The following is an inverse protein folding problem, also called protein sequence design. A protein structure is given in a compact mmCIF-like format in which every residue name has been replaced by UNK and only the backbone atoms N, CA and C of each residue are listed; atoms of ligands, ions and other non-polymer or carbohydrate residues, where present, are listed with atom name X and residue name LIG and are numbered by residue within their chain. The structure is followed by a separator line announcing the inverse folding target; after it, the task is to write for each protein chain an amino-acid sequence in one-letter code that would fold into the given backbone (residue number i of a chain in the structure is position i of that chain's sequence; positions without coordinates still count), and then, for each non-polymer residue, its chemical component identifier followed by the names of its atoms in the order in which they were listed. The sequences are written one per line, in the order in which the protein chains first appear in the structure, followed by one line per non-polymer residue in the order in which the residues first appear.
data_IF_250744180762
#
_entry.id   IF_250744180762
#
_cell.length_a   1.000
_cell.length_b   1.000
_cell.length_c   1.000
_cell.angle_alpha   90.00
_cell.angle_beta   90.00
_cell.angle_gamma   90.00
#
_symmetry.space_group_name_H-M   'P 1'
#
loop_
_entity.id
_entity.type
_entity.pdbx_description
1 polymer ?
#
# COMPACT_ATOMS: atom_id res chain seq x y z
N UNK A 1 -9.56 2.05 10.63
CA UNK A 1 -9.76 2.58 9.51
C UNK A 1 -10.45 0.69 8.69
N UNK A 2 -11.54 1.32 8.54
CA UNK A 2 -12.47 -0.41 8.01
C UNK A 2 -11.58 -0.44 6.57
N UNK A 3 -10.98 -2.21 6.65
CA UNK A 3 -10.30 -1.76 5.17
C UNK A 3 -11.42 -3.03 3.90
N UNK A 4 -11.23 -2.07 3.22
CA UNK A 4 -12.08 -2.59 2.08
C UNK A 4 -11.53 -2.95 0.56
N UNK A 5 -12.01 -4.70 0.53
CA UNK A 5 -11.13 -5.29 -0.64
C UNK A 5 -11.54 -5.52 -1.73
N UNK A 6 -11.42 -5.02 -2.57
CA UNK A 6 -12.10 -4.88 -4.23
C UNK A 6 -11.17 -4.50 -5.66
N UNK A 7 -11.80 -4.44 -6.61
CA UNK A 7 -11.78 -4.77 -8.02
C UNK A 7 -10.16 -3.33 -7.99
N UNK A 8 -9.10 -3.54 -8.84
CA UNK A 8 -8.22 -2.82 -9.18
C UNK A 8 -8.58 -1.27 -9.14
N UNK A 9 -9.94 -1.77 -10.20
CA UNK A 9 -9.78 -0.33 -10.57
C UNK A 9 -11.10 0.31 -9.33
N UNK A 10 -12.09 -0.30 -9.14
CA UNK A 10 -12.70 0.09 -8.22
C UNK A 10 -11.85 0.69 -6.99
N UNK A 11 -11.00 0.20 -6.27
CA UNK A 11 -10.29 0.45 -5.36
C UNK A 11 -9.61 1.89 -5.82
N UNK A 12 -9.68 2.21 -6.78
CA UNK A 12 -9.09 3.46 -6.89
C UNK A 12 -9.97 4.62 -7.20
N UNK A 13 -11.39 3.87 -7.33
CA UNK A 13 -12.63 5.03 -7.85
C UNK A 13 -12.86 5.32 -6.66
N UNK A 14 -12.77 4.65 -5.62
CA UNK A 14 -12.99 4.55 -3.92
C UNK A 14 -11.99 5.57 -3.34
N UNK A 15 -11.00 5.20 -3.55
CA UNK A 15 -10.13 6.36 -3.10
C UNK A 15 -9.87 7.08 -3.93
N UNK A 16 -10.13 8.11 -5.37
CA UNK A 16 -10.33 9.27 -5.30
C UNK A 16 -11.36 10.53 -4.86
N UNK A 17 -12.35 9.20 -4.97
CA UNK A 17 -13.70 10.40 -4.56
C UNK A 17 -13.34 10.46 -2.83
N UNK A 18 -12.78 9.61 -2.05
CA UNK A 18 -12.29 9.76 -0.45
C UNK A 18 -11.51 11.18 -0.75
N UNK A 19 -10.39 11.01 -1.72
CA UNK A 19 -9.44 11.90 -1.92
C UNK A 19 -9.68 13.33 -2.06
N UNK A 20 -10.73 13.22 -2.55
CA UNK A 20 -11.92 14.19 -3.00
C UNK A 20 -12.58 15.00 -2.37
N UNK A 21 -12.59 14.72 -1.33
CA UNK A 21 -13.95 14.32 -0.12
C UNK A 21 -12.81 15.07 1.32
N UNK A 22 -11.78 15.20 0.92
CA UNK A 22 -10.55 15.82 2.22
C UNK A 22 -10.30 14.85 2.57
N UNK A 23 -10.84 13.02 2.78
CA UNK A 23 -10.56 12.22 3.65
C UNK A 23 -9.32 11.24 3.76
N UNK A 24 -9.08 11.33 5.06
CA UNK A 24 -7.55 10.67 5.20
C UNK A 24 -8.19 9.23 4.85
N UNK A 25 -7.20 8.72 3.52
CA UNK A 25 -7.05 7.31 3.17
C UNK A 25 -5.83 7.21 2.74
N UNK A 26 -5.89 5.53 2.76
CA UNK A 26 -4.57 4.83 1.98
C UNK A 26 -5.06 3.79 0.93
N UNK A 27 -4.37 3.99 0.01
CA UNK A 27 -4.24 3.18 -1.14
C UNK A 27 -3.29 1.98 -1.28
N UNK A 28 -3.43 1.04 -1.05
CA UNK A 28 -2.33 -0.60 -1.50
C UNK A 28 -2.96 -1.06 -2.46
N UNK A 29 -1.98 -0.90 -3.81
CA UNK A 29 -2.11 -1.59 -5.02
C UNK A 29 -0.86 -2.08 -5.03
N UNK A 30 -1.05 -3.91 -5.45
CA UNK A 30 0.41 -4.15 -6.23
C UNK A 30 0.47 -3.62 -7.60
N UNK A 31 2.01 -3.52 -8.13
CA UNK A 31 2.17 -2.86 -9.48
C UNK A 31 2.07 -4.22 -10.11
N UNK A 32 1.67 -3.19 -11.50
CA UNK A 32 0.97 -4.18 -12.93
C UNK A 32 2.32 -5.16 -13.42
N UNK A 33 3.74 -4.49 -13.34
CA UNK A 33 4.65 -5.06 -13.87
C UNK A 33 5.50 -6.45 -12.65
N UNK A 34 5.15 -6.15 -11.27
CA UNK A 34 5.82 -7.52 -10.86
C UNK A 34 5.20 -7.18 -9.67
N UNK A 35 5.20 -8.75 -8.99
CA UNK A 35 4.25 -9.60 -8.10
C UNK A 35 4.82 -8.93 -6.70
N UNK A 36 6.10 -8.72 -6.70
CA UNK A 36 6.91 -8.45 -5.52
C UNK A 36 6.99 -6.56 -5.26
N UNK A 37 6.45 -6.08 -6.16
CA UNK A 37 6.59 -4.56 -5.74
C UNK A 37 4.75 -4.32 -5.55
N UNK A 38 4.98 -3.28 -4.23
CA UNK A 38 3.06 -2.50 -3.99
C UNK A 38 3.74 -1.19 -3.75
N UNK A 39 2.82 -0.29 -4.06
CA UNK A 39 2.56 1.08 -3.85
C UNK A 39 1.86 1.10 -2.83
N UNK A 40 2.09 2.11 -1.49
CA UNK A 40 1.04 2.31 -0.57
C UNK A 40 1.19 4.06 -0.41
N UNK A 41 -0.18 4.10 -0.92
CA UNK A 41 -0.59 6.06 -0.95
C UNK A 41 -1.53 6.70 -0.06
N UNK A 42 -0.70 7.11 1.00
CA UNK A 42 -1.25 8.07 1.93
C UNK A 42 -1.62 9.09 2.04
N UNK A 43 -2.94 9.67 1.61
CA UNK A 43 -3.44 10.99 1.61
C UNK A 43 -4.03 11.70 1.93
N UNK A 44 -4.12 12.76 2.44
CA UNK A 44 -4.83 13.68 3.39
C UNK A 44 -4.17 13.45 5.10
N UNK A 45 -3.26 13.06 5.20
CA UNK A 45 -3.19 13.17 6.50
C UNK A 45 -3.04 14.44 7.35
N UNK A 46 -3.39 14.47 7.88
CA UNK A 46 -3.64 16.21 8.47
C UNK A 46 -2.30 16.47 9.23
N UNK A 47 -2.06 17.72 9.49
CA UNK A 47 -1.09 18.59 9.87
C UNK A 47 -0.91 17.93 11.57
N UNK A 48 0.31 17.65 11.38
CA UNK A 48 0.68 16.82 12.33
C UNK A 48 -0.09 15.54 12.97
N UNK A 49 -0.25 14.86 11.74
CA UNK A 49 -1.16 13.70 11.61
C UNK A 49 0.02 12.57 11.90
N UNK A 50 -0.22 11.50 12.68
CA UNK A 50 1.16 10.44 12.83
C UNK A 50 -0.12 9.27 12.43
N UNK A 51 0.91 8.20 11.28
CA UNK A 51 0.30 7.21 10.94
C UNK A 51 0.80 5.92 10.83
N UNK A 52 0.45 4.80 11.60
CA UNK A 52 0.96 3.35 11.72
C UNK A 52 0.34 2.76 9.88
N UNK A 53 1.24 2.28 9.46
CA UNK A 53 1.06 1.63 7.99
C UNK A 53 1.46 0.20 8.40
N UNK A 54 0.37 -0.79 8.67
CA UNK A 54 0.33 -2.45 8.20
C UNK A 54 -0.15 -3.05 7.24
N UNK A 55 0.31 -4.08 6.35
CA UNK A 55 0.34 -4.70 5.26
C UNK A 55 0.41 -6.37 5.84
N UNK A 56 -0.62 -7.05 5.72
CA UNK A 56 -0.29 -8.27 5.50
C UNK A 56 -0.28 -9.35 3.90
N UNK A 57 0.46 -9.97 3.65
CA UNK A 57 0.49 -10.18 2.11
C UNK A 57 0.30 -12.30 2.77
N UNK A 58 -1.14 -12.70 1.69
CA UNK A 58 -1.29 -13.97 2.07
C UNK A 58 -1.69 -14.56 0.06
N UNK A 59 -0.37 -15.29 0.18
CA UNK A 59 -0.45 -15.85 -1.49
C UNK A 59 0.16 -17.10 -1.45
N UNK A 60 -0.37 -18.20 -2.36
CA UNK A 60 -0.55 -19.43 -2.64
C UNK A 60 0.96 -19.45 -3.38
N UNK A 61 1.68 -20.37 -3.01
CA UNK A 61 3.34 -21.01 -3.13
C UNK A 61 3.20 -22.18 -3.57
N UNK A 62 3.63 -22.18 -4.70
CA UNK A 62 3.51 -23.38 -5.70
C UNK A 62 5.01 -24.15 -5.08
N UNK A 63 5.15 -25.34 -5.35
CA UNK A 63 6.10 -26.68 -5.20
C UNK A 63 6.69 -25.91 -6.60
N UNK A 64 8.34 -25.95 -6.42
CA UNK A 64 8.88 -25.97 -7.84
C UNK A 64 9.52 -27.65 -7.94
N UNK A 65 10.17 -27.84 -9.46
CA UNK A 65 10.33 -29.34 -9.64
C UNK A 65 11.54 -30.21 -8.84
N UNK A 66 11.81 -29.16 -7.76
CA UNK A 66 13.07 -29.84 -6.57
C UNK A 66 12.30 -30.37 -5.36
N UNK A 67 10.93 -29.85 -5.12
CA UNK A 67 10.15 -29.87 -3.89
C UNK A 67 10.37 -29.14 -3.08
N UNK A 68 11.13 -27.81 -3.59
CA UNK A 68 11.29 -26.53 -3.00
C UNK A 68 10.10 -25.27 -3.16
N UNK A 69 10.17 -24.43 -1.60
CA UNK A 69 9.16 -23.77 -2.37
C UNK A 69 9.86 -22.23 -2.59
N UNK A 70 9.57 -21.30 -3.26
CA UNK A 70 9.85 -20.03 -3.18
C UNK A 70 9.09 -19.11 -3.10
N UNK A 71 9.46 -18.16 -1.86
CA UNK A 71 8.89 -17.07 -1.37
C UNK A 71 9.14 -15.26 -1.45
N UNK A 72 9.24 -14.96 -2.30
CA UNK A 72 9.60 -13.44 -2.42
C UNK A 72 8.71 -12.69 -1.73
N UNK A 73 9.34 -11.98 -0.34
CA UNK A 73 8.81 -10.81 0.23
C UNK A 73 9.80 -9.32 -0.44
N UNK A 74 8.72 -8.33 -0.36
CA UNK A 74 9.25 -7.06 -0.75
C UNK A 74 9.91 -6.76 0.66
N UNK A 75 11.54 -6.76 0.63
CA UNK A 75 11.93 -6.18 1.81
C UNK A 75 12.63 -4.94 1.83
N UNK A 76 11.72 -3.99 1.23
CA UNK A 76 12.68 -2.97 1.10
C UNK A 76 11.51 -1.69 1.04
N UNK A 77 11.07 -1.03 2.18
CA UNK A 77 10.06 0.43 2.14
C UNK A 77 10.97 1.52 1.52
N UNK A 78 10.41 2.02 0.40
CA UNK A 78 10.89 3.74 -0.11
C UNK A 78 10.51 4.16 0.13
N UNK A 79 10.06 4.76 1.34
CA UNK A 79 9.01 5.71 1.38
C UNK A 79 9.85 7.42 0.84
N UNK A 80 8.99 7.82 -0.39
CA UNK A 80 9.18 8.72 -0.44
C UNK A 80 8.79 10.21 0.03
N UNK A 81 8.05 10.32 1.52
CA UNK A 81 7.62 11.32 2.26
C UNK A 81 9.10 11.88 2.94
N UNK A 82 9.33 12.70 2.23
CA UNK A 82 10.08 14.11 3.38
C UNK A 82 9.61 15.13 3.98
N UNK A 83 8.59 14.98 5.08
CA UNK A 83 8.02 16.02 5.24
C UNK A 83 8.97 16.86 5.50
N UNK A 84 8.94 18.14 5.25
CA UNK A 84 9.80 19.52 5.42
C UNK A 84 9.71 19.66 7.03
N UNK A 85 10.66 19.44 7.16
CA UNK A 85 11.31 20.00 8.83
C UNK A 85 10.58 20.96 8.86
N UNK A 86 9.43 20.98 9.64
CA UNK A 86 8.70 22.59 10.16
C UNK A 86 9.81 22.74 10.85
N UNK A 87 10.30 24.69 10.29
CA UNK A 87 10.80 25.57 11.20
C UNK A 87 9.68 25.62 12.39
N UNK A 88 10.28 25.37 13.24
CA UNK A 88 10.06 25.93 14.60
C UNK A 88 10.11 26.96 14.98
#
# INVERSE_FOLDING_TARGET
MDTNITSRINAREIYDDAISQGITSLLLEEDESSADIFWFKLRNLHNKGEANVSMGLVTKLDIEPDGKVKFTLPTILNPRYSPSKGHH
#
